data_IF_057277219242
#
_entry.id   IF_057277219242
#
_cell.length_a   1.000
_cell.length_b   1.000
_cell.length_c   1.000
_cell.angle_alpha   90.00
_cell.angle_beta   90.00
_cell.angle_gamma   90.00
#
_symmetry.space_group_name_H-M   'P 1'
#
loop_
_entity.id
_entity.type
_entity.pdbx_description
1 polymer ?
#
# COMPACT_ATOMS: atom_id res chain seq x y z
N UNK A 1 -15.55 -77.29 43.59
CA UNK A 1 -14.93 -78.04 42.41
C UNK A 1 -14.43 -77.69 41.54
N UNK A 2 -13.30 -77.27 41.00
CA UNK A 2 -12.39 -76.87 39.98
C UNK A 2 -12.33 -75.69 39.27
N UNK A 3 -11.70 -75.28 38.57
CA UNK A 3 -10.43 -75.09 38.19
C UNK A 3 -9.07 -73.72 38.07
N UNK A 4 -8.18 -73.86 38.26
CA UNK A 4 -7.07 -73.18 37.48
C UNK A 4 -7.07 -71.29 37.02
N UNK A 5 -6.26 -70.47 37.53
CA UNK A 5 -5.23 -70.21 36.87
C UNK A 5 -4.46 -70.15 35.59
N UNK A 6 -4.56 -68.43 35.48
CA UNK A 6 -2.99 -68.42 35.17
C UNK A 6 -2.74 -66.84 35.09
N UNK A 7 -1.23 -66.22 35.75
CA UNK A 7 -0.81 -65.41 35.44
C UNK A 7 -0.26 -65.16 34.22
N UNK A 8 0.11 -63.86 33.82
CA UNK A 8 0.53 -63.93 32.32
C UNK A 8 1.18 -62.13 32.22
N UNK A 9 2.34 -61.78 32.45
CA UNK A 9 2.99 -60.46 32.21
C UNK A 9 2.42 -59.88 30.92
N UNK A 10 2.91 -58.94 30.61
CA UNK A 10 2.79 -57.42 29.49
C UNK A 10 4.04 -57.98 28.44
N UNK A 11 3.79 -57.81 27.53
CA UNK A 11 4.97 -56.61 26.55
C UNK A 11 4.12 -56.09 25.88
N UNK A 12 4.98 -54.59 25.77
CA UNK A 12 4.78 -53.59 24.87
C UNK A 12 5.08 -53.98 23.14
N UNK A 13 4.04 -52.81 22.35
CA UNK A 13 4.53 -52.77 21.00
C UNK A 13 3.65 -52.11 20.53
N UNK A 14 3.53 -50.63 20.16
CA UNK A 14 4.00 -49.99 19.55
C UNK A 14 4.24 -49.96 18.16
N UNK A 15 3.78 -48.47 17.38
CA UNK A 15 3.32 -48.56 16.39
C UNK A 15 1.99 -48.80 15.37
N UNK A 16 1.16 -47.87 15.09
CA UNK A 16 1.04 -47.05 13.50
C UNK A 16 0.15 -45.72 14.02
N UNK A 17 1.33 -44.84 14.23
CA UNK A 17 1.10 -43.25 13.70
C UNK A 17 0.72 -42.86 12.78
N UNK A 18 -0.41 -42.58 12.44
CA UNK A 18 -0.87 -42.30 10.49
C UNK A 18 -0.16 -40.69 10.58
N UNK A 19 0.79 -40.54 9.58
CA UNK A 19 1.74 -39.16 9.68
C UNK A 19 -0.02 -38.36 8.87
N UNK A 20 -0.33 -37.43 9.85
CA UNK A 20 -0.75 -36.38 9.61
C UNK A 20 0.01 -35.55 8.30
N UNK A 21 -0.92 -35.47 7.80
CA UNK A 21 0.09 -34.44 6.22
C UNK A 21 0.56 -33.45 6.31
N UNK A 22 1.52 -32.79 7.32
CA UNK A 22 2.71 -31.79 7.25
C UNK A 22 2.25 -30.77 5.98
N UNK A 23 1.49 -30.12 5.78
CA UNK A 23 1.57 -29.03 4.92
C UNK A 23 2.79 -28.20 5.04
N UNK A 24 3.94 -28.78 4.42
CA UNK A 24 4.91 -28.26 4.39
C UNK A 24 4.63 -26.61 3.76
N UNK A 25 4.67 -25.50 4.46
CA UNK A 25 4.66 -24.44 3.84
C UNK A 25 5.73 -24.13 2.95
N UNK A 26 5.19 -23.96 1.49
CA UNK A 26 6.44 -23.93 0.93
C UNK A 26 6.77 -22.46 0.64
N UNK A 27 8.32 -22.36 1.55
CA UNK A 27 8.96 -21.41 2.01
C UNK A 27 9.38 -20.61 0.55
N UNK A 28 9.44 -21.71 -0.59
CA UNK A 28 10.22 -21.60 -1.72
C UNK A 28 9.57 -20.43 -1.91
N UNK A 29 8.02 -20.11 -2.18
CA UNK A 29 7.47 -18.99 -2.61
C UNK A 29 7.54 -18.09 -2.06
N UNK A 30 8.12 -17.96 -0.76
CA UNK A 30 8.72 -16.76 0.03
C UNK A 30 9.87 -16.63 0.02
N UNK A 31 10.69 -17.27 -0.39
CA UNK A 31 11.64 -17.17 -0.90
C UNK A 31 12.23 -16.13 -2.49
N UNK A 32 11.28 -17.01 -3.48
CA UNK A 32 11.09 -16.52 -4.51
C UNK A 32 10.58 -15.34 -4.57
N UNK A 33 9.52 -15.26 -3.82
CA UNK A 33 8.93 -13.51 -3.69
C UNK A 33 9.79 -12.80 -3.68
N UNK A 34 10.25 -12.77 -2.45
CA UNK A 34 11.84 -11.76 -1.70
C UNK A 34 12.77 -11.50 -3.17
N UNK A 35 13.46 -12.63 -3.47
CA UNK A 35 13.97 -12.54 -4.18
C UNK A 35 13.44 -11.99 -5.50
N UNK A 36 12.45 -12.00 -6.14
CA UNK A 36 12.27 -11.43 -7.35
C UNK A 36 12.00 -10.16 -7.20
N UNK A 37 11.02 -9.81 -6.19
CA UNK A 37 11.10 -8.43 -6.06
C UNK A 37 12.51 -7.61 -5.42
N UNK A 38 13.48 -8.50 -4.31
CA UNK A 38 14.86 -8.24 -4.34
C UNK A 38 15.44 -7.59 -5.91
N UNK A 39 15.58 -9.01 -7.07
CA UNK A 39 16.10 -8.73 -8.11
C UNK A 39 15.67 -7.92 -9.07
N UNK A 40 13.91 -7.51 -9.03
CA UNK A 40 13.81 -6.57 -9.74
C UNK A 40 13.86 -5.24 -8.97
N UNK A 41 14.21 -4.80 -7.59
CA UNK A 41 14.74 -4.17 -7.32
C UNK A 41 16.33 -3.56 -7.74
N UNK A 42 16.57 -4.35 -7.85
CA UNK A 42 18.48 -4.56 -8.33
C UNK A 42 18.84 -4.25 -9.64
N UNK A 43 17.47 -4.83 -10.58
CA UNK A 43 17.47 -4.85 -11.83
C UNK A 43 16.83 -3.33 -12.37
N UNK A 44 15.71 -2.91 -11.20
CA UNK A 44 15.47 -1.86 -11.79
C UNK A 44 16.51 -0.74 -11.02
N UNK A 45 17.53 -0.90 -10.42
CA UNK A 45 17.99 -0.20 -9.57
C UNK A 45 19.45 -0.25 -10.92
N UNK A 46 20.05 -0.50 -11.05
CA UNK A 46 21.34 -0.70 -12.41
C UNK A 46 20.08 -0.21 -13.61
N UNK A 47 18.77 0.27 -14.23
CA UNK A 47 18.60 0.57 -15.29
C UNK A 47 18.01 2.37 -14.98
N UNK A 48 17.74 1.99 -13.52
CA UNK A 48 17.63 3.48 -12.54
C UNK A 48 19.18 4.36 -12.99
N UNK A 49 20.12 3.93 -12.77
CA UNK A 49 21.36 4.84 -12.88
C UNK A 49 21.60 5.39 -14.62
N UNK A 50 21.25 4.94 -15.30
CA UNK A 50 21.55 4.97 -16.64
C UNK A 50 19.72 5.75 -16.94
N UNK A 51 18.57 5.51 -16.66
CA UNK A 51 17.50 6.57 -16.80
C UNK A 51 17.59 7.87 -16.07
N UNK A 52 18.42 8.07 -14.99
CA UNK A 52 18.63 8.87 -14.16
C UNK A 52 19.90 10.18 -14.55
N UNK A 53 20.64 9.41 -15.26
CA UNK A 53 21.39 10.26 -16.03
C UNK A 53 21.23 10.99 -17.58
N UNK A 54 20.35 10.56 -17.89
CA UNK A 54 19.47 10.89 -19.05
C UNK A 54 18.09 11.39 -18.61
N UNK A 55 18.02 11.64 -17.59
CA UNK A 55 16.97 13.27 -16.45
C UNK A 55 17.39 13.70 -16.25
N UNK A 56 18.60 13.92 -15.77
CA UNK A 56 19.93 15.24 -15.39
C UNK A 56 19.89 16.10 -16.85
N UNK A 57 20.75 15.04 -17.42
CA UNK A 57 20.96 16.37 -19.12
C UNK A 57 19.96 16.55 -19.56
N UNK A 58 18.44 16.56 -19.36
CA UNK A 58 16.97 16.83 -19.99
C UNK A 58 16.58 18.13 -19.42
N UNK A 59 16.86 18.17 -17.99
CA UNK A 59 16.24 19.26 -17.20
C UNK A 59 16.46 20.76 -17.08
N UNK A 60 18.06 21.14 -17.21
CA UNK A 60 18.26 22.21 -16.77
C UNK A 60 17.69 23.25 -18.34
N UNK A 61 18.25 22.82 -19.60
CA UNK A 61 17.90 23.92 -20.24
C UNK A 61 16.55 23.70 -20.99
N UNK A 62 15.37 22.20 -19.94
CA UNK A 62 14.25 23.20 -20.71
C UNK A 62 13.15 23.33 -19.98
N UNK A 63 13.68 23.67 -18.32
CA UNK A 63 12.66 24.86 -17.22
C UNK A 63 12.59 25.81 -17.57
N UNK A 64 13.96 26.34 -18.30
CA UNK A 64 13.90 27.93 -18.97
C UNK A 64 12.45 28.50 -19.77
N UNK A 65 12.03 27.36 -20.76
CA UNK A 65 11.48 27.53 -21.42
C UNK A 65 10.01 26.87 -20.85
N UNK A 66 9.56 26.15 -20.23
CA UNK A 66 8.81 25.26 -19.70
C UNK A 66 7.79 26.25 -19.21
N UNK A 67 6.09 25.65 -19.76
CA UNK A 67 5.19 26.07 -19.71
C UNK A 67 4.66 25.77 -18.74
N UNK A 68 3.31 26.59 -18.26
CA UNK A 68 2.33 25.85 -16.91
C UNK A 68 1.32 24.28 -17.35
N UNK A 69 1.31 24.60 -18.82
CA UNK A 69 0.76 22.88 -19.20
C UNK A 69 1.25 21.90 -20.11
N UNK A 70 2.86 22.28 -20.09
CA UNK A 70 3.61 21.70 -20.61
C UNK A 70 3.79 19.68 -19.97
N UNK A 71 3.58 18.78 -20.51
CA UNK A 71 3.82 17.38 -20.13
C UNK A 71 5.11 17.06 -19.40
N UNK A 72 4.29 15.94 -18.00
CA UNK A 72 5.87 15.69 -17.10
C UNK A 72 6.48 14.86 -18.38
N UNK A 73 8.03 14.80 -18.18
CA UNK A 73 8.93 13.99 -18.65
C UNK A 73 8.63 12.90 -19.34
N UNK A 74 8.58 12.62 -19.93
CA UNK A 74 7.88 11.28 -21.00
C UNK A 74 8.15 10.26 -20.06
N UNK A 75 9.69 9.80 -19.60
CA UNK A 75 10.11 8.16 -18.80
C UNK A 75 9.30 8.39 -17.66
N UNK A 76 9.07 9.73 -17.14
CA UNK A 76 8.70 9.70 -15.46
C UNK A 76 6.79 9.74 -16.05
N UNK A 77 6.34 10.12 -16.75
CA UNK A 77 4.85 9.83 -16.80
C UNK A 77 5.05 8.43 -17.36
N UNK A 78 5.57 7.33 -18.19
CA UNK A 78 5.62 5.93 -18.65
C UNK A 78 5.45 5.33 -17.60
N UNK A 79 6.67 5.48 -16.67
CA UNK A 79 6.62 4.44 -15.49
C UNK A 79 5.19 4.53 -14.33
N UNK A 80 4.96 6.05 -14.95
CA UNK A 80 3.24 6.15 -13.43
C UNK A 80 2.17 5.35 -14.31
N UNK A 81 2.28 5.50 -15.90
CA UNK A 81 1.00 5.06 -16.39
C UNK A 81 0.85 3.45 -16.75
N UNK A 82 2.10 3.32 -17.50
CA UNK A 82 2.12 1.93 -17.59
C UNK A 82 1.59 0.59 -17.28
N UNK A 83 2.57 0.51 -15.75
CA UNK A 83 1.93 -0.53 -15.07
C UNK A 83 0.30 -0.42 -14.47
N UNK A 84 -0.23 0.83 -14.55
CA UNK A 84 -1.60 1.09 -14.52
C UNK A 84 -2.10 0.06 -14.94
N UNK A 85 -1.80 -0.86 -16.51
CA UNK A 85 -2.61 -1.30 -17.22
C UNK A 85 -2.72 -2.82 -16.38
N UNK A 86 -1.57 -3.31 -15.62
CA UNK A 86 -1.53 -4.20 -14.90
C UNK A 86 -2.31 -4.47 -13.25
N UNK A 87 -2.04 -3.03 -12.90
CA UNK A 87 -2.69 -2.59 -11.68
C UNK A 87 -4.51 -2.88 -12.11
N UNK A 88 -4.75 -2.24 -13.07
CA UNK A 88 -6.40 -2.54 -13.56
C UNK A 88 -6.85 -3.60 -13.77
N UNK A 89 -6.75 -4.47 -14.08
CA UNK A 89 -6.62 -5.53 -14.32
C UNK A 89 -6.85 -6.44 -13.06
N UNK A 90 -5.55 -6.36 -11.98
CA UNK A 90 -5.40 -7.07 -10.55
C UNK A 90 -6.65 -6.29 -9.83
N UNK A 91 -6.93 -5.33 -9.99
CA UNK A 91 -8.00 -4.56 -9.53
C UNK A 91 -9.55 -4.86 -9.90
N UNK A 92 -9.54 -5.10 -11.10
CA UNK A 92 -10.92 -5.44 -11.75
C UNK A 92 -11.36 -7.06 -11.14
N UNK A 93 -10.12 -7.87 -11.52
CA UNK A 93 -10.60 -9.46 -10.76
C UNK A 93 -11.03 -9.08 -9.21
N UNK A 94 -10.08 -8.40 -8.50
CA UNK A 94 -10.08 -8.56 -7.04
C UNK A 94 -11.87 -7.62 -6.75
N UNK A 95 -11.80 -6.54 -7.42
CA UNK A 95 -13.67 -6.42 -6.98
C UNK A 95 -14.73 -7.27 -7.50
N UNK A 96 -13.90 -8.13 -8.89
CA UNK A 96 -15.27 -9.01 -9.07
C UNK A 96 -15.69 -9.94 -7.91
N UNK A 97 -14.26 -10.38 -7.83
CA UNK A 97 -14.15 -11.07 -6.42
C UNK A 97 -14.54 -11.41 -4.97
N UNK A 98 -14.63 -9.55 -4.76
CA UNK A 98 -15.04 -9.15 -3.15
C UNK A 98 -16.58 -8.62 -3.58
N UNK A 99 -16.60 -9.02 -4.97
CA UNK A 99 -18.00 -8.38 -5.00
C UNK A 99 -19.35 -9.31 -4.49
N UNK A 100 -18.61 -10.59 -5.26
CA UNK A 100 -19.33 -12.20 -4.73
C UNK A 100 -19.80 -12.15 -3.37
N UNK A 101 -21.50 -13.13 -3.41
CA UNK A 101 -21.14 -13.13 -2.39
C UNK A 101 -20.62 -14.39 -1.78
N UNK A 102 -19.75 -14.21 -0.28
CA UNK A 102 -19.45 -14.98 0.62
C UNK A 102 -20.01 -15.64 1.67
N UNK A 103 -19.61 -16.49 2.61
CA UNK A 103 -19.89 -17.60 3.48
C UNK A 103 -20.22 -16.01 4.79
N UNK A 104 -20.97 -15.99 5.47
CA UNK A 104 -21.31 -15.04 6.58
C UNK A 104 -20.50 -14.93 7.38
N UNK A 105 -19.63 -15.69 7.52
CA UNK A 105 -18.61 -15.08 8.55
C UNK A 105 -17.16 -14.29 7.86
N UNK A 106 -17.46 -14.37 6.77
CA UNK A 106 -16.54 -13.74 5.60
C UNK A 106 -16.67 -12.13 5.08
N UNK A 107 -18.39 -11.90 5.51
CA UNK A 107 -19.23 -10.43 5.21
C UNK A 107 -18.49 -9.27 5.46
N UNK A 108 -18.64 -9.45 6.77
CA UNK A 108 -18.18 -8.24 7.27
C UNK A 108 -16.23 -7.86 6.94
N UNK A 109 -15.78 -8.52 6.98
CA UNK A 109 -14.07 -8.45 6.67
C UNK A 109 -13.87 -8.40 5.34
N UNK A 110 -14.97 -8.69 4.26
CA UNK A 110 -14.70 -8.57 3.00
C UNK A 110 -15.08 -7.24 2.61
N UNK A 111 -16.39 -6.61 3.16
CA UNK A 111 -16.39 -5.01 3.57
C UNK A 111 -15.36 -4.56 3.32
N UNK A 112 -14.76 -4.62 4.38
CA UNK A 112 -13.31 -4.01 4.73
C UNK A 112 -12.49 -3.96 4.13
N UNK A 113 -12.24 -5.03 3.06
CA UNK A 113 -11.11 -5.60 2.28
C UNK A 113 -11.46 -4.18 0.97
N UNK A 114 -13.02 -4.88 0.58
CA UNK A 114 -13.23 -3.95 -0.71
C UNK A 114 -12.92 -2.54 -0.38
N UNK A 115 -13.44 -1.55 1.18
CA UNK A 115 -13.18 -0.74 1.38
C UNK A 115 -11.46 -0.26 1.04
N UNK A 116 -10.39 -0.74 1.83
CA UNK A 116 -9.11 -0.72 1.63
C UNK A 116 -8.86 -1.18 -0.23
N UNK A 117 -9.67 -1.84 -0.99
CA UNK A 117 -9.24 -1.87 -2.66
C UNK A 117 -9.70 -0.94 -3.30
N UNK A 118 -10.84 -0.38 -2.96
CA UNK A 118 -11.39 0.70 -3.60
C UNK A 118 -10.64 2.05 -3.31
N UNK A 119 -10.34 2.35 -1.91
CA UNK A 119 -9.59 3.37 -1.85
C UNK A 119 -8.30 3.43 -2.32
N UNK A 120 -7.55 2.14 -2.16
CA UNK A 120 -6.29 2.02 -2.46
C UNK A 120 -6.18 2.51 -4.96
N UNK A 121 -7.36 1.66 -5.24
CA UNK A 121 -7.20 1.94 -6.39
C UNK A 121 -7.36 3.44 -6.86
N UNK A 122 -8.50 3.97 -6.05
CA UNK A 122 -8.93 5.74 -6.29
C UNK A 122 -7.82 6.18 -5.95
N UNK A 123 -6.98 6.30 -4.79
CA UNK A 123 -5.46 6.72 -4.53
C UNK A 123 -4.68 6.73 -5.81
N UNK A 124 -4.52 5.33 -6.32
CA UNK A 124 -3.48 5.30 -7.87
C UNK A 124 -3.92 5.86 -8.70
N UNK A 125 -5.14 5.67 -9.40
CA UNK A 125 -5.47 6.71 -9.95
C UNK A 125 -5.38 8.57 -10.36
N UNK A 126 -5.70 8.92 -9.05
CA UNK A 126 -4.96 10.06 -8.55
C UNK A 126 -3.43 10.32 -8.78
N UNK A 127 -2.79 9.79 -8.31
CA UNK A 127 -1.24 9.79 -8.26
C UNK A 127 -0.98 9.89 -9.79
N UNK A 128 -1.58 8.64 -10.56
CA UNK A 128 -0.92 8.28 -11.52
C UNK A 128 -1.51 9.86 -12.70
N UNK A 129 -2.43 9.69 -12.80
CA UNK A 129 -3.35 10.48 -13.62
C UNK A 129 -3.97 11.51 -13.30
N UNK A 130 -4.30 11.95 -12.15
CA UNK A 130 -5.09 12.94 -11.90
C UNK A 130 -3.84 14.53 -11.63
N UNK A 131 -3.48 13.49 -10.57
CA UNK A 131 -2.52 14.43 -9.67
C UNK A 131 -0.91 14.93 -10.99
N UNK A 132 -0.56 13.60 -10.94
CA UNK A 132 1.34 13.39 -11.53
C UNK A 132 2.16 14.34 -10.66
N UNK A 133 2.53 14.09 -9.55
CA UNK A 133 2.72 14.59 -8.94
C UNK A 133 4.62 14.59 -9.41
N UNK A 134 5.35 15.66 -10.00
CA UNK A 134 6.56 15.87 -10.52
C UNK A 134 7.40 16.39 -9.28
N UNK A 135 8.20 16.30 -8.95
CA UNK A 135 9.73 16.77 -8.44
C UNK A 135 10.87 17.10 -9.20
N UNK A 136 10.84 18.26 -8.87
CA UNK A 136 12.47 18.74 -9.40
C UNK A 136 13.35 19.06 -8.78
N UNK A 137 13.99 18.06 -7.82
CA UNK A 137 15.34 18.35 -7.03
C UNK A 137 16.08 18.79 -8.09
N UNK A 138 17.15 19.50 -7.32
CA UNK A 138 17.26 19.87 -6.15
C UNK A 138 16.65 21.03 -5.86
N UNK A 139 15.82 21.73 -6.71
CA UNK A 139 14.89 22.45 -6.68
C UNK A 139 13.77 22.04 -5.53
N UNK A 140 13.18 23.64 -4.52
CA UNK A 140 12.50 22.91 -3.38
C UNK A 140 11.20 22.75 -3.88
N UNK A 141 10.61 22.28 -4.95
CA UNK A 141 9.34 22.76 -5.37
C UNK A 141 8.89 21.33 -6.24
N UNK A 142 7.40 20.64 -6.44
CA UNK A 142 6.61 19.63 -7.35
C UNK A 142 6.11 20.45 -7.93
N UNK A 143 5.60 20.39 -9.70
CA UNK A 143 4.64 20.36 -10.33
C UNK A 143 3.79 19.33 -10.33
N UNK A 144 2.15 19.65 -10.58
CA UNK A 144 1.31 18.71 -11.02
C UNK A 144 1.13 18.96 -12.18
N UNK A 145 0.86 17.78 -13.15
CA UNK A 145 1.41 17.43 -14.19
C UNK A 145 0.66 16.72 -15.07
N UNK A 146 -0.27 16.48 -14.14
CA UNK A 146 -1.95 15.19 -14.30
C UNK A 146 -2.68 16.30 -14.62
N UNK A 147 -3.89 15.47 -15.14
CA UNK A 147 -5.36 16.33 -15.60
C UNK A 147 -5.80 17.35 -15.11
N UNK A 148 -5.21 17.40 -13.72
CA UNK A 148 -5.60 18.51 -12.59
C UNK A 148 -5.13 19.91 -12.96
N UNK A 149 -3.92 20.02 -13.72
CA UNK A 149 -3.46 21.27 -14.28
C UNK A 149 -4.57 21.68 -15.54
N UNK A 150 -4.73 21.12 -15.98
CA UNK A 150 -5.82 21.57 -17.07
C UNK A 150 -7.18 22.81 -16.07
N UNK A 151 -7.45 22.95 -15.37
CA UNK A 151 -8.33 23.02 -14.69
C UNK A 151 -7.81 24.59 -13.31
N UNK A 152 -6.23 24.00 -13.67
CA UNK A 152 -5.42 25.58 -12.64
C UNK A 152 -5.84 24.73 -11.25
N UNK A 153 -5.80 23.85 -10.99
CA UNK A 153 -5.96 23.53 -9.41
C UNK A 153 -4.43 23.89 -8.33
N UNK A 154 -5.05 24.61 -7.53
CA UNK A 154 -3.75 25.32 -6.70
C UNK A 154 -2.73 23.66 -6.20
N UNK A 155 -1.33 23.81 -6.23
CA UNK A 155 -0.23 22.49 -5.88
C UNK A 155 -1.21 22.15 -4.04
N UNK A 156 -1.11 23.56 -3.41
CA UNK A 156 -1.73 23.25 -2.09
C UNK A 156 -2.69 22.27 -1.88
N UNK A 157 -3.56 22.36 -2.80
CA UNK A 157 -4.97 21.45 -3.10
C UNK A 157 -4.80 20.17 -3.20
N UNK A 158 -3.92 19.91 -4.00
CA UNK A 158 -3.03 18.75 -4.77
C UNK A 158 -2.62 17.96 -3.73
N UNK A 159 -1.17 18.62 -2.59
CA UNK A 159 -0.84 17.94 -1.91
C UNK A 159 -1.60 17.94 -0.57
N UNK A 160 -2.77 17.80 -0.37
CA UNK A 160 -3.57 18.41 0.55
C UNK A 160 -4.60 16.76 0.35
N UNK A 161 -4.88 16.72 -0.99
CA UNK A 161 -5.16 15.53 -1.27
C UNK A 161 -4.62 14.36 -1.18
N UNK A 162 -3.30 14.77 -1.67
CA UNK A 162 -2.47 13.55 -1.59
C UNK A 162 -1.96 12.74 0.12
N UNK A 163 -2.24 13.84 1.01
CA UNK A 163 -2.15 13.27 2.32
C UNK A 163 -3.15 12.46 2.49
N UNK A 164 -4.60 13.37 2.21
CA UNK A 164 -5.99 12.22 2.77
C UNK A 164 -5.74 11.07 2.04
N UNK A 165 -5.34 10.97 0.89
CA UNK A 165 -5.09 9.06 0.81
C UNK A 165 -3.91 8.58 1.12
N UNK A 166 -3.03 9.27 1.55
CA UNK A 166 -2.22 8.44 2.44
C UNK A 166 -2.96 7.74 3.64
N UNK A 167 -3.47 9.56 4.45
CA UNK A 167 -4.15 9.01 5.65
C UNK A 167 -5.01 8.05 5.52
N UNK A 168 -6.17 7.57 4.41
CA UNK A 168 -7.05 6.93 4.04
C UNK A 168 -6.78 5.47 3.80
N UNK A 169 -5.38 5.42 3.39
CA UNK A 169 -4.57 4.18 3.18
C UNK A 169 -4.11 3.46 4.66
N UNK A 170 -3.52 4.40 5.30
CA UNK A 170 -3.57 3.88 6.22
C UNK A 170 -4.52 3.48 7.90
N UNK A 171 -5.28 4.39 7.48
CA UNK A 171 -7.11 3.87 7.85
C UNK A 171 -7.59 2.53 7.87
N UNK A 172 -7.25 2.26 6.86
CA UNK A 172 -8.25 1.06 6.11
C UNK A 172 -7.32 -0.36 6.58
N UNK A 173 -5.75 -0.15 6.58
CA UNK A 173 -5.18 -0.86 6.86
C UNK A 173 -5.02 -1.32 8.97
N UNK A 174 -5.09 -0.22 9.47
CA UNK A 174 -5.54 -0.13 10.78
C UNK A 174 -6.97 -0.80 10.56
N UNK A 175 -7.69 -0.78 10.53
CA UNK A 175 -9.21 -1.12 10.42
C UNK A 175 -9.24 -2.66 10.45
N UNK A 176 -8.45 -2.82 9.05
CA UNK A 176 -8.37 -4.45 8.88
C UNK A 176 -7.40 -5.34 9.81
N UNK A 177 -6.89 -4.67 10.65
CA UNK A 177 -5.93 -5.27 11.61
C UNK A 177 -6.43 -5.25 13.03
N UNK A 178 -7.46 -4.44 13.18
CA UNK A 178 -8.14 -3.85 14.32
C UNK A 178 -9.61 -5.23 14.07
N UNK A 179 -10.01 -5.31 13.32
CA UNK A 179 -11.10 -6.50 12.77
C UNK A 179 -10.73 -7.69 13.16
N UNK A 180 -9.74 -7.87 12.50
CA UNK A 180 -8.21 -9.50 12.80
C UNK A 180 -7.98 -9.49 14.54
N UNK A 181 -7.80 -8.87 15.04
CA UNK A 181 -7.27 -8.70 16.71
C UNK A 181 -8.53 -9.28 16.91
N UNK A 182 -9.83 -8.51 17.09
CA UNK A 182 -10.70 -8.27 17.96
C UNK A 182 -11.29 -9.87 17.78
N UNK A 183 -11.24 -9.97 16.48
CA UNK A 183 -11.52 -11.60 16.19
C UNK A 183 -10.99 -12.52 16.66
N UNK A 184 -9.77 -12.93 16.83
CA UNK A 184 -8.69 -13.57 17.17
C UNK A 184 -9.25 -13.44 19.12
N UNK A 185 -9.71 -12.71 19.88
CA UNK A 185 -10.21 -12.44 21.19
C UNK A 185 -10.61 -13.67 22.28
N UNK A 186 -9.51 -14.14 23.16
CA UNK A 186 -10.59 -15.59 23.42
C UNK A 186 -11.05 -14.66 24.57
N UNK A 187 -11.30 -13.71 25.53
CA UNK A 187 -11.51 -13.01 26.76
C UNK A 187 -12.25 -11.79 26.24
N UNK A 188 -13.34 -11.77 27.01
CA UNK A 188 -14.25 -10.84 27.09
C UNK A 188 -13.72 -9.37 27.82
N UNK A 189 -12.67 -9.21 28.00
CA UNK A 189 -11.85 -8.16 29.08
C UNK A 189 -12.23 -7.16 29.03
N UNK A 190 -12.95 -6.41 29.66
CA UNK A 190 -13.57 -4.44 28.82
C UNK A 190 -12.32 -3.94 28.33
N UNK A 191 -10.72 -4.44 28.95
CA UNK A 191 -9.64 -3.23 28.53
C UNK A 191 -8.96 -4.28 27.27
N UNK A 192 -8.58 -3.26 26.47
CA UNK A 192 -8.06 -3.84 25.30
C UNK A 192 -6.86 -2.54 25.04
N UNK A 193 -5.69 -2.23 25.44
CA UNK A 193 -4.88 -1.53 24.56
C UNK A 193 -4.49 -1.02 23.41
N UNK A 194 -4.69 -1.91 22.32
CA UNK A 194 -5.02 -1.80 21.16
C UNK A 194 -6.07 -1.46 20.48
N UNK A 195 -7.12 -1.00 21.15
CA UNK A 195 -8.56 -0.73 21.13
C UNK A 195 -8.26 0.73 21.42
N UNK A 196 -7.36 1.41 22.62
CA UNK A 196 -7.65 2.36 23.06
C UNK A 196 -6.60 3.11 21.66
N UNK A 197 -5.78 2.34 21.33
CA UNK A 197 -4.32 2.89 20.58
C UNK A 197 -4.99 3.26 19.43
N UNK A 198 -6.21 2.27 18.62
CA UNK A 198 -6.57 2.91 17.44
C UNK A 198 -7.55 4.17 17.74
N UNK A 199 -8.68 3.64 18.65
CA UNK A 199 -9.51 4.81 18.58
C UNK A 199 -8.53 6.67 18.92
N UNK A 200 -7.48 6.48 19.23
CA UNK A 200 -6.23 7.34 19.51
C UNK A 200 -6.19 8.41 18.29
N UNK A 201 -5.54 6.96 17.29
CA UNK A 201 -5.77 7.28 15.61
C UNK A 201 -6.34 7.63 15.11
N UNK A 202 -7.58 7.03 15.03
CA UNK A 202 -8.89 7.71 14.74
C UNK A 202 -9.19 9.48 14.84
N UNK A 203 -9.26 9.67 16.42
CA UNK A 203 -8.81 11.18 16.83
C UNK A 203 -7.89 11.79 16.06
N UNK A 204 -6.87 10.98 15.75
CA UNK A 204 -5.82 12.32 15.44
C UNK A 204 -5.97 12.18 13.83
N UNK A 205 -6.55 11.31 12.76
CA UNK A 205 -7.15 11.55 11.82
C UNK A 205 -7.92 12.55 11.52
N UNK A 206 -8.43 12.69 12.21
CA UNK A 206 -9.69 13.67 12.31
C UNK A 206 -10.06 14.93 12.51
N UNK A 207 -8.66 15.41 13.45
CA UNK A 207 -7.38 16.48 13.35
C UNK A 207 -6.85 16.84 12.64
N UNK A 208 -6.29 15.99 11.95
CA UNK A 208 -5.60 16.41 10.72
C UNK A 208 -6.12 16.93 9.14
N UNK A 209 -7.81 16.01 9.02
CA UNK A 209 -8.69 16.38 8.32
C UNK A 209 -9.08 18.01 8.61
N UNK A 210 -9.52 18.11 9.64
CA UNK A 210 -9.73 19.12 9.76
C UNK A 210 -8.79 20.14 10.39
N UNK A 211 -7.45 20.05 9.93
CA UNK A 211 -6.34 21.19 10.35
C UNK A 211 -5.91 21.53 8.55
N UNK A 212 -6.41 20.43 7.57
CA UNK A 212 -6.00 20.45 6.35
C UNK A 212 -7.20 21.01 5.35
N UNK A 213 -7.87 21.08 5.99
CA UNK A 213 -9.77 21.59 5.53
C UNK A 213 -9.62 23.16 5.82
N UNK A 214 -9.15 23.27 7.28
CA UNK A 214 -9.47 24.92 7.60
C UNK A 214 -8.31 25.40 7.21
N UNK A 215 -7.27 24.76 7.04
CA UNK A 215 -5.58 25.61 6.68
C UNK A 215 -5.36 26.14 5.21
N UNK A 216 -5.81 24.80 4.74
CA UNK A 216 -6.11 25.67 3.00
C UNK A 216 -5.77 26.95 2.47
N UNK A 217 -6.86 27.53 2.53
CA UNK A 217 -6.86 28.87 2.32
C UNK A 217 -5.65 30.16 2.64
N UNK A 218 -5.58 29.82 4.02
CA UNK A 218 -4.19 30.54 4.52
C UNK A 218 -2.59 29.69 3.66
N UNK A 219 -2.86 28.73 3.54
CA UNK A 219 -1.27 27.83 2.91
C UNK A 219 -1.37 28.65 1.42
N UNK A 220 -2.75 28.27 0.78
CA UNK A 220 -2.45 28.91 -0.80
C UNK A 220 -2.06 30.14 -0.62
N UNK A 221 -2.50 31.25 0.23
CA UNK A 221 -1.98 32.57 0.45
C UNK A 221 -0.54 32.62 0.42
N UNK A 222 0.20 32.15 1.12
CA UNK A 222 1.04 32.09 1.91
C UNK A 222 2.26 31.45 0.52
N UNK A 223 1.68 30.48 -0.31
CA UNK A 223 2.72 29.63 -1.49
C UNK A 223 3.12 31.13 -2.22
N UNK A 224 2.06 31.97 -2.30
CA UNK A 224 2.66 33.67 -3.39
C UNK A 224 3.49 33.73 -2.98
N UNK A 225 4.08 33.90 -1.57
CA UNK A 225 5.18 34.52 -0.95
C UNK A 225 6.75 33.61 -1.12
N UNK A 226 6.27 31.87 -1.14
CA UNK A 226 7.59 31.24 -1.32
C UNK A 226 7.75 31.21 -2.97
N UNK A 227 7.01 30.81 -3.64
CA UNK A 227 7.06 31.18 -4.84
C UNK A 227 7.95 32.52 -5.08
N UNK A 228 7.28 33.59 -4.61
CA UNK A 228 7.99 34.78 -5.01
C UNK A 228 9.22 35.24 -4.45
N UNK A 229 9.93 34.37 -3.10
CA UNK A 229 11.42 34.10 -2.64
C UNK A 229 12.10 33.15 -3.80
N UNK A 230 11.52 32.02 -3.74
CA UNK A 230 12.14 31.41 -4.88
C UNK A 230 12.52 31.94 -6.50
N UNK A 231 11.63 32.74 -7.25
CA UNK A 231 11.71 33.45 -8.04
C UNK A 231 12.98 34.35 -7.84
N UNK A 232 12.64 35.29 -6.80
CA UNK A 232 14.34 36.38 -6.58
C UNK A 232 15.26 35.39 -6.66
N UNK A 233 15.38 34.52 -6.33
CA UNK A 233 16.44 33.78 -5.89
C UNK A 233 17.13 32.72 -7.27
N UNK A 234 16.48 32.91 -8.41
CA UNK A 234 16.50 32.17 -9.55
C UNK A 234 15.18 32.39 -10.95
N UNK A 235 15.80 33.44 -11.43
CA UNK A 235 15.22 34.16 -12.43
C UNK A 235 14.48 33.45 -13.12
N UNK A 236 15.74 32.70 -14.43
CA UNK A 236 15.56 31.56 -14.74
C UNK A 236 13.66 30.51 -14.64
N UNK A 237 13.61 30.32 -13.41
CA UNK A 237 12.32 29.39 -13.20
C UNK A 237 10.97 30.07 -13.01
N UNK A 238 11.01 31.59 -13.53
CA UNK A 238 9.75 32.29 -13.56
C UNK A 238 8.73 31.69 -13.90
N UNK A 239 8.92 31.45 -14.98
CA UNK A 239 7.60 30.41 -16.06
C UNK A 239 7.37 29.56 -15.62
N UNK A 240 7.92 28.40 -14.85
CA UNK A 240 7.57 27.15 -14.21
C UNK A 240 6.69 27.50 -12.50
N UNK A 241 7.76 28.46 -12.13
CA UNK A 241 7.19 28.24 -10.29
C UNK A 241 6.30 29.45 -10.28
N UNK A 242 5.90 30.28 -11.45
CA UNK A 242 4.56 31.21 -10.95
C UNK A 242 3.07 30.37 -11.15
N UNK A 243 3.03 28.97 -12.30
CA UNK A 243 2.11 28.72 -12.29
C UNK A 243 1.41 27.91 -11.43
N UNK A 244 -0.11 27.82 -10.96
CA UNK A 244 -1.14 27.44 -9.63
C UNK A 244 -0.94 26.24 -9.30
N UNK A 245 -0.79 25.21 -10.38
CA UNK A 245 0.06 23.78 -10.20
C UNK A 245 1.12 23.10 -9.56
N UNK A 246 1.89 24.19 -9.40
CA UNK A 246 2.94 24.34 -8.57
C UNK A 246 3.32 24.32 -6.75
N UNK A 247 3.70 23.57 -6.68
CA UNK A 247 3.83 23.71 -5.16
C UNK A 247 5.58 24.02 -4.62
N UNK A 248 5.90 25.10 -3.78
CA UNK A 248 7.54 25.39 -3.20
C UNK A 248 7.08 24.60 -1.96
N UNK A 249 7.84 24.02 -1.38
CA UNK A 249 8.20 23.58 -0.11
C UNK A 249 8.57 24.23 0.55
N UNK A 250 7.55 24.65 1.80
CA UNK A 250 7.90 25.64 2.82
C UNK A 250 9.08 25.41 3.56
N UNK A 251 10.19 25.94 3.97
CA UNK A 251 10.62 26.08 5.33
C UNK A 251 10.44 25.46 6.36
N UNK A 252 11.09 24.48 7.02
CA UNK A 252 10.77 24.14 8.89
C UNK A 252 10.21 25.12 9.21
N UNK A 253 10.78 25.86 9.16
CA UNK A 253 10.25 27.54 10.37
C UNK A 253 8.89 27.94 10.03
N UNK A 254 8.07 27.34 9.10
CA UNK A 254 6.76 27.87 9.07
C UNK A 254 6.12 26.68 9.45
N UNK A 255 5.15 27.34 10.49
CA UNK A 255 4.57 26.54 11.81
C UNK A 255 3.19 26.00 11.17
N UNK A 256 2.89 25.92 9.88
CA UNK A 256 1.61 25.48 9.68
C UNK A 256 2.28 24.38 8.66
N UNK A 257 3.34 24.42 7.93
CA UNK A 257 4.37 23.15 7.44
C UNK A 257 4.77 22.24 8.63
N UNK A 258 5.40 22.83 9.26
CA UNK A 258 5.88 21.95 10.35
C UNK A 258 4.69 20.83 10.99
N UNK A 259 3.36 21.92 11.13
CA UNK A 259 2.44 21.15 11.60
C UNK A 259 1.87 20.18 10.75
N UNK A 260 2.14 20.58 9.17
CA UNK A 260 1.56 18.81 8.44
C UNK A 260 2.74 17.80 8.64
N UNK A 261 4.26 17.85 8.52
CA UNK A 261 4.84 17.38 8.26
C UNK A 261 4.71 16.30 9.74
N UNK A 262 4.22 17.20 10.81
CA UNK A 262 4.60 16.69 12.37
C UNK A 262 3.58 15.41 12.34
N UNK A 263 1.93 15.71 11.39
CA UNK A 263 0.92 14.94 11.18
C UNK A 263 1.29 14.04 10.49
N UNK A 264 1.90 13.92 9.17
CA UNK A 264 2.21 13.02 8.24
C UNK A 264 3.50 11.92 9.28
N UNK A 265 4.41 12.20 10.14
CA UNK A 265 5.24 11.58 10.76
C UNK A 265 4.16 10.90 12.26
N UNK A 266 3.29 11.42 12.37
CA UNK A 266 2.53 10.99 13.61
C UNK A 266 1.64 9.62 12.70
N UNK A 267 1.38 9.86 11.70
CA UNK A 267 0.15 8.67 11.55
C UNK A 267 0.98 7.92 11.18
N UNK A 268 2.56 7.71 10.20
CA UNK A 268 3.27 6.86 9.70
C UNK A 268 3.66 6.24 11.21
N UNK A 269 4.36 6.99 12.22
CA UNK A 269 4.69 6.17 13.03
C UNK A 269 4.06 5.52 14.17
N UNK A 270 2.92 6.32 14.12
CA UNK A 270 1.32 5.26 15.02
C UNK A 270 0.85 4.33 13.94
N UNK A 271 0.98 4.33 12.44
CA UNK A 271 0.76 3.32 11.97
C UNK A 271 1.99 1.81 12.13
N UNK A 272 3.00 2.36 11.77
CA UNK A 272 4.70 1.08 11.95
C UNK A 272 4.07 1.18 13.65
N UNK A 273 3.93 1.22 14.48
CA UNK A 273 3.72 1.23 15.90
C UNK A 273 2.93 -0.40 15.82
N UNK A 274 1.54 0.33 15.68
CA UNK A 274 0.31 -0.27 15.60
C UNK A 274 0.77 -1.84 14.69
N UNK A 275 1.52 -2.10 13.33
CA UNK A 275 1.72 -2.68 12.63
C UNK A 275 3.07 -3.80 13.74
N UNK A 276 3.91 -3.18 13.91
CA UNK A 276 4.80 -4.10 15.55
C UNK A 276 3.85 -4.54 16.35
N UNK A 277 2.97 -3.93 17.07
CA UNK A 277 2.60 -4.67 18.18
C UNK A 277 1.27 -5.42 17.93
N UNK A 278 0.89 -5.62 16.57
CA UNK A 278 0.53 -6.42 15.76
C UNK A 278 0.96 -7.69 15.76
N UNK A 279 2.20 -8.05 15.23
CA UNK A 279 3.09 -9.17 14.97
C UNK A 279 3.21 -9.41 16.36
N UNK A 280 3.76 -9.13 17.49
CA UNK A 280 4.00 -9.29 18.73
C UNK A 280 3.05 -9.80 19.26
N UNK A 281 1.22 -9.29 19.27
CA UNK A 281 -0.10 -9.69 19.82
C UNK A 281 -0.56 -10.57 19.29
N UNK A 282 -0.19 -11.05 17.71
CA UNK A 282 -0.72 -12.74 17.21
C UNK A 282 -0.69 -13.47 17.66
N UNK A 283 0.66 -14.01 18.07
CA UNK A 283 1.11 -15.02 18.83
C UNK A 283 0.45 -15.50 19.65
N UNK A 284 0.31 -14.85 20.75
CA UNK A 284 -0.08 -14.40 22.10
C UNK A 284 -1.73 -14.71 21.75
N UNK A 285 -2.32 -14.06 21.32
CA UNK A 285 -3.68 -14.21 21.05
C UNK A 285 -4.11 -15.64 20.00
N UNK A 286 -3.28 -16.74 19.19
CA UNK A 286 -3.53 -17.47 18.34
C UNK A 286 -3.38 -18.50 19.43
N UNK A 287 -2.58 -18.36 20.48
CA UNK A 287 -2.07 -19.33 20.97
C UNK A 287 -3.53 -19.44 22.23
N UNK A 288 -4.05 -18.59 22.86
CA UNK A 288 -4.84 -18.45 23.52
C UNK A 288 -6.59 -19.09 23.04
N UNK A 289 -6.61 -19.03 21.77
CA UNK A 289 -7.63 -19.24 20.59
C UNK A 289 -7.48 -20.73 20.26
N UNK A 290 -6.44 -21.17 21.15
CA UNK A 290 -6.15 -22.97 20.75
C UNK A 290 -7.30 -23.94 22.07
N UNK A 291 -7.11 -23.02 22.96
CA UNK A 291 -8.11 -23.42 24.62
C UNK A 291 -9.51 -23.48 23.61
N UNK A 292 -10.15 -22.34 22.94
CA UNK A 292 -11.37 -22.12 22.82
C UNK A 292 -12.27 -22.65 21.94
N UNK A 293 -11.17 -22.62 20.02
CA UNK A 293 -11.67 -22.79 18.89
C UNK A 293 -11.29 -24.01 18.56
N UNK A 294 -11.69 -24.19 17.17
CA UNK A 294 -11.05 -25.17 16.55
C UNK A 294 -10.36 -24.93 15.87
N UNK A 295 -9.12 -26.59 15.58
CA UNK A 295 -8.13 -26.33 14.67
C UNK A 295 -8.51 -25.46 13.18
N UNK A 296 -9.45 -25.50 12.37
CA UNK A 296 -9.93 -25.11 11.60
C UNK A 296 -10.07 -23.76 11.31
N UNK A 297 -10.43 -23.14 12.60
CA UNK A 297 -10.81 -21.52 12.65
C UNK A 297 -9.20 -20.91 13.25
N UNK A 298 -8.52 -21.44 13.66
CA UNK A 298 -7.23 -21.46 14.02
C UNK A 298 -6.60 -21.04 12.38
N UNK A 299 -6.28 -22.18 11.78
CA UNK A 299 -6.08 -21.93 10.88
C UNK A 299 -6.16 -20.27 9.65
N UNK A 300 -7.52 -20.76 9.76
CA UNK A 300 -8.05 -19.79 8.61
C UNK A 300 -7.45 -17.95 9.34
N UNK A 301 -8.15 -18.06 10.76
CA UNK A 301 -7.76 -16.82 11.14
C UNK A 301 -5.57 -16.83 11.12
N UNK A 302 -5.32 -17.74 11.10
CA UNK A 302 -3.74 -17.64 11.03
C UNK A 302 -3.53 -16.89 9.64
N UNK A 303 -4.00 -17.94 8.63
CA UNK A 303 -4.12 -17.12 7.04
C UNK A 303 -4.37 -15.61 6.76
N UNK A 304 -5.65 -15.15 7.41
CA UNK A 304 -6.07 -13.80 7.31
C UNK A 304 -4.67 -12.63 7.97
N UNK A 305 -4.18 -13.42 9.33
CA UNK A 305 -3.67 -12.64 10.08
C UNK A 305 -2.08 -12.20 8.99
N UNK A 306 -1.77 -13.20 8.50
CA UNK A 306 0.03 -13.32 7.27
C UNK A 306 -0.75 -12.11 6.54
N UNK A 307 -2.11 -12.46 5.59
CA UNK A 307 -2.40 -11.59 4.77
C UNK A 307 -2.10 -10.14 4.72
N UNK A 308 -2.93 -9.84 6.42
CA UNK A 308 -3.22 -8.43 6.64
C UNK A 308 -1.75 -7.55 7.06
N UNK A 309 -0.77 -8.43 7.74
CA UNK A 309 0.33 -8.15 8.03
C UNK A 309 1.45 -7.77 7.12
N UNK A 310 1.27 -8.58 6.18
CA UNK A 310 2.31 -8.01 4.86
C UNK A 310 1.63 -6.98 3.88
N UNK A 311 0.22 -7.06 4.55
CA UNK A 311 -0.48 -6.01 3.42
C UNK A 311 -0.26 -4.55 3.96
N UNK A 312 0.26 -4.61 5.51
CA UNK A 312 0.19 -3.39 6.41
C UNK A 312 1.85 -2.80 6.58
N UNK A 313 3.31 -4.23 6.29
CA UNK A 313 4.51 -4.38 5.95
C UNK A 313 4.37 -3.45 4.42
N UNK A 314 3.96 -3.85 3.44
CA UNK A 314 4.27 -2.91 1.99
C UNK A 314 3.90 -1.79 1.75
N UNK A 315 2.50 -1.34 2.45
CA UNK A 315 2.23 -0.12 2.56
C UNK A 315 2.89 0.59 3.57
N UNK A 316 3.62 0.00 4.75
CA UNK A 316 4.52 0.93 5.18
C UNK A 316 5.81 1.15 4.62
N UNK A 317 6.61 0.47 4.27
CA UNK A 317 7.50 0.83 3.37
C UNK A 317 7.77 1.60 2.22
N UNK A 318 6.22 1.68 1.30
CA UNK A 318 6.27 2.86 0.10
C UNK A 318 6.07 4.15 1.03
N UNK A 319 5.78 4.17 2.07
CA UNK A 319 5.50 5.48 2.74
C UNK A 319 6.56 5.79 3.51
N UNK A 320 7.66 4.94 4.24
CA UNK A 320 8.91 5.15 4.86
C UNK A 320 9.97 5.54 4.12
N UNK A 321 10.22 4.93 2.97
CA UNK A 321 10.81 5.27 1.59
C UNK A 321 10.91 6.99 1.17
N UNK A 322 9.36 7.54 0.89
CA UNK A 322 9.31 8.54 0.47
C UNK A 322 9.40 9.89 1.69
N UNK A 323 8.98 9.08 2.55
CA UNK A 323 9.14 10.37 4.00
C UNK A 323 10.27 10.48 4.41
N UNK A 324 11.10 9.35 4.46
CA UNK A 324 12.57 9.50 4.76
C UNK A 324 13.23 10.11 3.76
N UNK A 325 13.26 10.62 2.69
CA UNK A 325 13.53 11.01 1.34
C UNK A 325 13.65 12.56 1.92
N UNK A 326 12.02 12.62 2.01
CA UNK A 326 11.78 13.93 2.28
C UNK A 326 11.97 14.74 3.46
N UNK A 327 12.34 13.53 4.54
CA UNK A 327 12.59 14.08 5.55
C UNK A 327 14.64 14.87 5.14
N UNK A 328 15.49 14.05 4.88
CA UNK A 328 16.77 14.05 4.49
C UNK A 328 17.16 15.15 3.61
N UNK A 329 15.80 15.52 2.79
CA UNK A 329 15.76 17.08 2.26
C UNK A 329 15.82 18.42 2.46
N UNK A 330 14.96 17.69 3.18
CA UNK A 330 14.01 18.85 4.86
C UNK A 330 15.35 19.44 5.86
N UNK A 331 16.37 18.60 5.95
CA UNK A 331 17.21 18.80 7.34
C UNK A 331 18.30 19.03 6.44
N UNK A 332 18.79 18.28 5.27
CA UNK A 332 20.06 18.32 4.71
C UNK A 332 20.03 19.62 3.42
N UNK A 333 20.60 20.67 3.07
CA UNK A 333 20.67 21.64 2.68
C UNK A 333 21.30 21.42 0.93
N UNK A 334 21.99 20.36 1.18
CA UNK A 334 22.85 19.88 -0.06
C UNK A 334 22.89 18.22 -0.50
N UNK A 335 21.68 17.87 -0.92
CA UNK A 335 21.25 16.55 -1.20
C UNK A 335 21.41 16.71 -3.02
N UNK A 336 22.76 16.49 -3.34
CA UNK A 336 22.91 16.11 -4.40
C UNK A 336 22.30 14.79 -5.74
N UNK A 337 21.78 13.94 -4.83
CA UNK A 337 21.29 12.59 -5.49
C UNK A 337 19.65 12.66 -5.79
N UNK A 338 19.80 12.51 -6.80
CA UNK A 338 18.50 12.10 -7.65
C UNK A 338 17.78 11.15 -7.36
N UNK A 339 18.36 10.32 -6.72
CA UNK A 339 18.01 9.01 -6.10
C UNK A 339 15.95 9.20 -5.89
N UNK A 340 16.14 10.36 -5.41
CA UNK A 340 14.41 10.70 -5.04
C UNK A 340 13.25 11.00 -5.77
N UNK A 341 13.74 11.57 -7.28
CA UNK A 341 12.55 11.18 -7.82
C UNK A 341 11.73 9.74 -8.57
N UNK A 342 12.55 8.91 -8.04
CA UNK A 342 12.26 7.18 -8.56
C UNK A 342 11.34 6.96 -7.48
N UNK A 343 11.84 7.39 -6.02
CA UNK A 343 10.96 7.14 -4.90
C UNK A 343 9.78 7.02 -5.06
N UNK A 344 9.13 8.77 -5.25
CA UNK A 344 7.87 8.82 -5.99
C UNK A 344 7.11 8.27 -6.52
N UNK A 345 7.64 7.69 -7.86
CA UNK A 345 7.29 6.55 -8.69
C UNK A 345 6.43 5.55 -8.01
N UNK A 346 7.13 5.14 -7.04
CA UNK A 346 6.87 3.88 -6.12
C UNK A 346 5.57 3.90 -5.50
N UNK A 347 5.40 5.01 -4.84
CA UNK A 347 4.69 5.57 -4.02
C UNK A 347 2.69 5.29 -4.08
N UNK A 348 2.73 5.52 -5.46
CA UNK A 348 1.38 5.05 -6.21
C UNK A 348 0.92 3.40 -6.16
N UNK A 349 2.08 2.60 -6.10
CA UNK A 349 1.83 1.50 -6.69
C UNK A 349 1.74 0.80 -5.14
N UNK A 350 1.95 1.26 -3.65
CA UNK A 350 1.61 0.61 -2.71
C UNK A 350 0.84 -0.23 -2.41
N UNK A 351 -1.15 0.00 -3.13
CA UNK A 351 -2.48 0.08 -3.48
C UNK A 351 -2.46 -1.47 -3.95
N UNK A 352 -1.74 -1.38 -5.49
CA UNK A 352 -1.67 -2.42 -6.26
C UNK A 352 -0.83 -3.54 -5.98
N UNK A 353 0.54 -3.56 -4.82
CA UNK A 353 0.84 -4.20 -4.35
C UNK A 353 0.47 -5.16 -2.93
N UNK A 354 -0.26 -3.95 -2.28
CA UNK A 354 -1.26 -4.54 -1.51
C UNK A 354 -2.54 -5.80 -1.40
N UNK A 355 -3.03 -5.72 -2.83
CA UNK A 355 -4.00 -6.11 -3.60
C UNK A 355 -3.42 -7.46 -3.87
N UNK A 356 -1.99 -7.13 -4.85
CA UNK A 356 -1.37 -8.36 -5.05
C UNK A 356 -1.43 -9.45 -3.47
N UNK A 357 -0.42 -9.25 -2.40
CA UNK A 357 -0.62 -9.90 -1.48
C UNK A 357 -2.02 -10.48 -1.31
N UNK A 358 -3.37 -9.84 -0.93
CA UNK A 358 -4.58 -9.66 -0.91
C UNK A 358 -4.88 -11.42 -1.56
N UNK A 359 -4.90 -10.95 -3.08
CA UNK A 359 -5.27 -12.12 -4.06
C UNK A 359 -4.31 -13.70 -3.76
N UNK A 360 -2.71 -13.26 -3.28
CA UNK A 360 -2.19 -14.80 -2.71
C UNK A 360 -2.10 -15.26 -1.57
N UNK A 361 -2.78 -14.33 -0.59
CA UNK A 361 -2.40 -15.38 0.75
C UNK A 361 -4.53 -15.04 1.35
N UNK A 362 -5.38 -14.11 0.57
CA UNK A 362 -6.76 -14.53 0.80
C UNK A 362 -7.32 -14.97 0.54
N UNK A 363 -7.34 -16.89 1.01
CA UNK A 363 -7.91 -17.86 0.50
C UNK A 363 -9.31 -17.96 -0.40
N UNK A 364 -10.09 -17.05 0.70
CA UNK A 364 -11.45 -17.05 -0.36
C UNK A 364 -11.54 -15.89 -1.49
N UNK A 365 -10.75 -15.23 -1.47
CA UNK A 365 -10.33 -14.38 -2.93
C UNK A 365 -9.73 -14.94 -3.48
N UNK A 366 -8.77 -15.75 -3.56
CA UNK A 366 -7.66 -16.76 -4.50
C UNK A 366 -8.74 -17.54 -5.16
N UNK A 367 -9.66 -18.43 -4.08
CA UNK A 367 -10.14 -19.26 -5.14
C UNK A 367 -11.47 -19.06 -6.06
N UNK A 368 -11.75 -17.67 -5.95
CA UNK A 368 -12.51 -17.33 -6.41
C UNK A 368 -11.89 -16.92 -7.90
N UNK A 369 -10.94 -16.02 -7.74
CA UNK A 369 -10.15 -15.58 -9.09
C UNK A 369 -9.80 -17.05 -9.43
N UNK A 370 -9.07 -18.00 -9.00
CA UNK A 370 -8.23 -18.87 -9.92
C UNK A 370 -9.82 -19.67 -10.51
N UNK A 371 -10.90 -19.45 -9.80
CA UNK A 371 -12.26 -20.25 -10.40
C UNK A 371 -13.03 -19.56 -11.79
N UNK A 372 -12.69 -18.22 -12.11
CA UNK A 372 -12.79 -17.39 -13.24
C UNK A 372 -11.91 -18.08 -14.44
N UNK A 373 -10.78 -18.42 -13.97
CA UNK A 373 -10.06 -18.92 -15.14
C UNK A 373 -10.33 -20.39 -15.67
N UNK A 374 -10.52 -20.90 -14.55
CA UNK A 374 -10.75 -22.55 -14.69
C UNK A 374 -12.19 -22.56 -15.69
N UNK A 375 -13.22 -21.80 -15.41
CA UNK A 375 -14.65 -22.24 -16.09
C UNK A 375 -14.37 -21.24 -17.78
N UNK A 376 -13.52 -19.81 -17.74
CA UNK A 376 -13.04 -19.73 -18.74
C UNK A 376 -12.42 -20.78 -19.78
N UNK A 377 -11.49 -21.55 -19.18
CA UNK A 377 -10.59 -22.63 -20.02
C UNK A 377 -11.35 -23.71 -19.96
N UNK A 378 -12.47 -24.54 -19.32
CA UNK A 378 -13.48 -25.26 -19.75
C UNK A 378 -14.75 -24.93 -20.51
N UNK A 379 -15.62 -23.80 -20.74
CA UNK A 379 -15.64 -23.46 -21.63
C UNK A 379 -15.73 -23.13 -23.20
N UNK A 380 -13.92 -22.53 -23.36
CA UNK A 380 -12.87 -22.65 -24.13
C UNK A 380 -12.95 -24.01 -24.88
N UNK A 381 -12.45 -25.13 -24.33
CA UNK A 381 -12.31 -26.18 -24.80
C UNK A 381 -13.55 -26.91 -25.11
N UNK A 382 -14.79 -26.86 -24.66
CA UNK A 382 -15.84 -27.34 -25.22
C UNK A 382 -16.47 -26.67 -26.75
N UNK A 383 -16.11 -25.22 -26.60
CA UNK A 383 -16.39 -24.51 -27.84
C UNK A 383 -15.85 -25.13 -28.96
N UNK A 384 -14.48 -25.35 -28.53
CA UNK A 384 -13.51 -25.45 -29.57
C UNK A 384 -14.01 -27.29 -30.70
N UNK A 385 -14.47 -28.25 -29.41
CA UNK A 385 -14.64 -29.19 -29.57
C UNK A 385 -15.97 -29.32 -30.48
N UNK A 386 -16.95 -28.32 -30.28
CA UNK A 386 -18.41 -28.19 -31.00
C UNK A 386 -17.95 -27.74 -31.81
N UNK A 387 -17.29 -27.20 -32.38
CA UNK A 387 -16.44 -26.06 -33.68
C UNK A 387 -16.17 -27.35 -34.60
N UNK A 388 -15.20 -27.69 -34.40
CA UNK A 388 -15.03 -29.70 -34.88
C UNK A 388 -15.78 -30.09 -35.49
N UNK A 389 -16.77 -30.48 -34.91
CA UNK A 389 -17.96 -31.71 -35.10
C UNK A 389 -18.34 -30.94 -35.94
N UNK A 390 -18.71 -29.56 -36.46
CA UNK A 390 -19.66 -29.05 -37.61
C UNK A 390 -19.03 -29.01 -38.88
N UNK A 391 -17.65 -29.10 -38.79
CA UNK A 391 -17.05 -29.13 -39.95
C UNK A 391 -16.37 -30.50 -40.52
N UNK A 392 -16.97 -31.21 -40.16
CA UNK A 392 -17.00 -32.84 -40.14
C UNK A 392 -18.15 -33.73 -40.97
#
# INVERSE_FOLDING_TARGET
MGKRKKDGQSPVDEDRKQPGSIIVFDNSCFCRLASTYSVTCLYMTNKMDHAERLFRHHLTPSLRTMNCYDSAPEIYSSLLRYPQIISVILYSFSFKALLEKHDKNFDTFRKLLLWHTVGSFVSQMYFSFLALPVSYLPLPFYRCAGFLMYFNVPGVLVMNLELIFITHSALSIVELLRYRLEAARPDQSKFDPVKILIYLFRLNLIIIFLFLTGSTPHAIKKQSEYKTGLISSNLFLFNIVSCDNVFVFPPITDSQYLTMLCSICSVTTTTLFLVIISVITIPFRLHALKKTASKKTIEVQKMFFVSVVLQALINSLFFIFPVSEFLKYAFQKDSSESSFQFIYVLMPYHGTAATFVMICFTRPVREKIIGYFKCEWKNKVASRKNVSQTLG
#
